data_IF_258744794312
#
_entry.id   IF_258744794312
#
_cell.length_a   1.000
_cell.length_b   1.000
_cell.length_c   1.000
_cell.angle_alpha   90.00
_cell.angle_beta   90.00
_cell.angle_gamma   90.00
#
_symmetry.space_group_name_H-M   'P 1'
#
loop_
_entity.id
_entity.type
_entity.pdbx_description
1 polymer ?
#
# COMPACT_ATOMS: atom_id res chain seq x y z
N UNK A 1 0.27 16.63 -28.53
CA UNK A 1 -0.10 15.13 -27.65
C UNK A 1 -1.31 14.84 -28.53
N UNK A 2 -1.55 13.67 -28.59
CA UNK A 2 -2.73 12.60 -28.64
C UNK A 2 -3.76 12.73 -27.59
N UNK A 3 -5.08 12.92 -27.71
CA UNK A 3 -6.04 12.90 -26.63
C UNK A 3 -5.99 11.53 -25.57
N UNK A 4 -5.28 10.43 -26.48
CA UNK A 4 -4.92 8.97 -25.42
C UNK A 4 -4.32 9.24 -24.31
N UNK A 5 -2.51 10.12 -25.28
CA UNK A 5 -2.17 10.40 -23.97
C UNK A 5 -2.54 10.90 -22.38
N UNK A 6 -3.24 12.20 -22.49
CA UNK A 6 -3.64 12.77 -21.87
C UNK A 6 -4.80 12.28 -21.07
N UNK A 7 -5.36 10.92 -21.27
CA UNK A 7 -6.41 10.09 -20.56
C UNK A 7 -5.46 9.29 -19.76
N UNK A 8 -4.10 8.65 -20.18
CA UNK A 8 -3.64 7.90 -19.95
C UNK A 8 -2.56 8.81 -18.52
N UNK A 9 -2.26 9.83 -19.17
CA UNK A 9 -1.97 10.87 -17.24
C UNK A 9 -2.54 10.38 -16.38
N UNK A 10 -4.13 11.09 -16.81
CA UNK A 10 -5.26 10.72 -15.84
C UNK A 10 -5.60 9.77 -14.53
N UNK A 11 -5.05 8.76 -15.50
CA UNK A 11 -5.01 6.94 -14.59
C UNK A 11 -3.63 7.08 -13.71
N UNK A 12 -2.64 7.22 -14.29
CA UNK A 12 -1.36 7.45 -13.34
C UNK A 12 -1.40 8.12 -12.27
N UNK A 13 -2.04 9.60 -12.59
CA UNK A 13 -1.80 10.32 -11.61
C UNK A 13 -2.97 10.53 -10.42
N UNK A 14 -3.94 10.22 -11.00
CA UNK A 14 -5.83 10.20 -10.14
C UNK A 14 -6.35 11.72 -10.87
N UNK A 15 -5.49 12.66 -11.50
CA UNK A 15 -6.25 14.17 -11.49
C UNK A 15 -7.09 14.05 -12.31
N UNK A 16 -7.55 15.35 -12.91
CA UNK A 16 -8.82 15.48 -13.33
C UNK A 16 -8.70 16.20 -14.85
N UNK A 17 -9.55 15.03 -16.35
CA UNK A 17 -8.99 15.82 -17.03
C UNK A 17 -8.96 17.46 -17.17
N UNK A 18 -9.40 18.33 -16.53
CA UNK A 18 -9.38 19.75 -16.98
C UNK A 18 -8.35 20.06 -15.97
N UNK A 19 -8.20 19.51 -15.36
CA UNK A 19 -6.22 19.73 -14.43
C UNK A 19 -5.06 19.56 -15.73
N UNK A 20 -5.24 18.25 -15.92
CA UNK A 20 -4.08 18.00 -16.52
C UNK A 20 -3.97 18.96 -17.91
N UNK A 21 -4.90 19.09 -18.44
CA UNK A 21 -5.17 20.56 -19.66
C UNK A 21 -4.40 21.54 -19.77
N UNK A 22 -4.72 22.20 -17.99
CA UNK A 22 -4.65 23.33 -17.46
C UNK A 22 -2.50 23.51 -17.22
N UNK A 23 -2.66 22.07 -17.29
CA UNK A 23 -0.88 22.12 -16.71
C UNK A 23 -0.03 21.78 -17.76
N UNK A 24 -0.36 21.41 -19.36
CA UNK A 24 0.31 21.37 -20.40
C UNK A 24 1.65 22.39 -20.61
N UNK A 25 0.84 23.52 -20.14
CA UNK A 25 2.39 24.60 -20.44
C UNK A 25 3.68 24.42 -19.59
N UNK A 26 3.87 23.85 -18.61
CA UNK A 26 5.04 23.02 -17.85
C UNK A 26 5.59 22.13 -18.11
N UNK A 27 5.40 21.11 -18.86
CA UNK A 27 5.94 20.10 -18.91
C UNK A 27 6.70 19.86 -20.39
N UNK A 28 8.01 19.39 -19.42
CA UNK A 28 8.83 18.72 -20.52
C UNK A 28 8.33 17.68 -21.77
N UNK A 29 9.29 18.03 -23.22
CA UNK A 29 7.90 17.05 -24.27
C UNK A 29 8.80 15.67 -24.35
N UNK A 30 7.77 14.89 -23.75
CA UNK A 30 8.19 13.62 -24.29
C UNK A 30 7.58 12.67 -22.84
N UNK A 31 7.90 13.16 -21.52
CA UNK A 31 6.85 13.14 -20.43
C UNK A 31 6.00 13.68 -20.37
N UNK A 32 4.75 13.14 -19.69
CA UNK A 32 3.54 12.94 -18.90
C UNK A 32 3.34 13.60 -17.61
N UNK A 33 4.07 12.60 -16.84
CA UNK A 33 4.65 12.80 -15.33
C UNK A 33 6.11 13.21 -15.26
N UNK A 34 6.65 14.12 -14.88
CA UNK A 34 7.44 14.61 -14.80
C UNK A 34 8.46 14.22 -13.75
N UNK A 35 9.60 13.76 -13.75
CA UNK A 35 10.22 13.35 -12.90
C UNK A 35 10.30 14.79 -11.55
N UNK A 36 11.11 14.54 -10.32
CA UNK A 36 11.20 15.78 -9.21
C UNK A 36 12.63 16.37 -10.01
N UNK A 37 12.53 17.58 -10.02
CA UNK A 37 13.45 18.64 -10.59
C UNK A 37 15.27 18.17 -9.70
N UNK A 38 15.04 17.99 -8.49
CA UNK A 38 15.99 18.25 -7.51
C UNK A 38 16.37 16.98 -6.99
N UNK A 39 17.55 16.53 -6.45
CA UNK A 39 17.93 15.11 -5.67
C UNK A 39 17.16 15.66 -4.17
N UNK A 40 16.91 16.03 -3.92
CA UNK A 40 16.26 16.70 -2.04
C UNK A 40 14.99 16.18 -2.18
N UNK A 41 14.24 16.72 -3.46
CA UNK A 41 12.75 16.50 -3.52
C UNK A 41 12.52 15.32 -3.78
N UNK A 42 13.53 14.34 -4.75
CA UNK A 42 13.34 13.13 -4.42
C UNK A 42 13.34 12.53 -3.68
N UNK A 43 14.29 12.76 -2.97
CA UNK A 43 14.64 11.91 -0.98
C UNK A 43 13.37 12.38 -0.69
N UNK A 44 12.95 13.53 -0.43
CA UNK A 44 11.88 13.94 0.16
C UNK A 44 10.71 13.27 -0.07
N UNK A 45 10.02 12.59 -1.18
CA UNK A 45 9.13 12.29 -2.03
C UNK A 45 9.28 10.17 -1.50
N UNK A 46 10.61 9.85 -1.82
CA UNK A 46 10.98 8.70 -1.20
C UNK A 46 10.67 8.69 0.20
N UNK A 47 10.59 9.37 1.37
CA UNK A 47 10.39 9.03 3.03
C UNK A 47 8.78 9.31 2.21
N UNK A 48 7.98 9.96 1.36
CA UNK A 48 6.72 10.15 1.84
C UNK A 48 6.09 8.82 1.22
N UNK A 49 6.92 8.07 0.62
CA UNK A 49 5.96 6.86 -0.40
C UNK A 49 6.30 5.64 1.33
N UNK A 50 7.62 5.53 1.48
CA UNK A 50 7.86 4.60 2.71
C UNK A 50 7.01 4.88 4.18
N UNK A 51 6.37 6.31 3.95
CA UNK A 51 5.32 6.66 5.04
C UNK A 51 4.23 6.24 4.71
N UNK A 52 3.42 6.44 3.78
CA UNK A 52 2.74 5.87 2.85
C UNK A 52 2.35 4.55 2.62
N UNK A 53 3.68 3.96 2.41
CA UNK A 53 3.46 2.35 2.96
C UNK A 53 3.44 1.99 4.01
N UNK A 54 3.95 2.59 4.85
CA UNK A 54 3.75 2.51 6.64
C UNK A 54 2.13 2.72 7.12
N UNK A 55 1.47 3.95 6.63
CA UNK A 55 0.83 4.01 6.89
C UNK A 55 -0.38 3.00 5.97
N UNK A 56 -0.12 2.34 5.15
CA UNK A 56 -1.51 1.80 4.34
C UNK A 56 -1.53 -0.01 5.55
N UNK A 57 0.05 -0.11 5.49
CA UNK A 57 -0.03 -1.13 6.06
C UNK A 57 -0.40 -1.07 7.90
N UNK A 58 -0.62 -0.29 8.26
CA UNK A 58 -0.95 0.29 9.18
C UNK A 58 -2.66 0.13 9.62
N UNK A 59 -3.35 0.59 8.54
CA UNK A 59 -4.63 0.95 8.49
C UNK A 59 -5.46 -0.60 8.03
N UNK A 60 -4.39 -1.56 7.07
CA UNK A 60 -4.61 -3.03 7.07
C UNK A 60 -4.79 -3.51 8.53
N UNK A 61 -3.92 -3.41 9.53
CA UNK A 61 -3.48 -4.23 10.32
C UNK A 61 -5.00 -3.63 11.49
N UNK A 62 -5.82 -2.34 11.37
CA UNK A 62 -6.49 -1.93 11.95
C UNK A 62 -7.74 -2.03 11.72
N UNK A 63 -8.20 -2.97 10.41
CA UNK A 63 -9.39 -3.46 9.47
C UNK A 63 -9.99 -1.96 9.23
N UNK A 64 -9.50 -0.72 8.91
CA UNK A 64 -9.46 0.47 8.33
C UNK A 64 -11.09 0.03 7.13
N UNK A 65 -11.59 0.90 7.09
CA UNK A 65 -12.96 0.92 6.03
C UNK A 65 -12.38 0.98 4.39
N UNK A 66 -11.31 2.18 4.64
CA UNK A 66 -10.71 2.29 3.33
C UNK A 66 -10.01 1.08 2.96
N UNK A 67 -9.82 0.77 1.73
CA UNK A 67 -8.81 -0.06 1.06
C UNK A 67 -7.52 1.07 1.44
N UNK A 68 -6.33 0.50 1.93
CA UNK A 68 -4.73 1.01 2.52
C UNK A 68 -4.96 2.05 0.58
N UNK A 69 -4.53 1.19 -0.55
CA UNK A 69 -4.42 1.73 -1.87
C UNK A 69 -4.98 3.33 -2.00
N UNK A 70 -6.11 3.53 -1.58
CA UNK A 70 -6.98 4.27 -1.50
C UNK A 70 -6.39 5.67 -1.18
N UNK A 71 -5.78 5.60 0.20
CA UNK A 71 -4.96 6.49 1.03
C UNK A 71 -4.59 7.83 0.08
N UNK A 72 -3.71 8.13 -0.86
CA UNK A 72 -3.64 9.05 -1.50
C UNK A 72 -4.42 8.54 -3.29
N UNK A 73 -5.56 9.39 -3.35
CA UNK A 73 -6.76 9.37 -4.10
C UNK A 73 -5.77 10.25 -5.91
N UNK A 74 -4.94 10.92 -5.46
CA UNK A 74 -4.30 11.63 -6.84
C UNK A 74 -3.08 12.41 -6.61
N UNK A 75 -2.16 12.32 -6.96
CA UNK A 75 -0.87 13.24 -7.20
C UNK A 75 -1.25 14.23 -8.20
N UNK A 76 -0.49 15.05 -8.28
CA UNK A 76 -0.29 16.32 -9.14
C UNK A 76 1.35 16.61 -8.92
N UNK A 77 2.15 15.76 -10.04
CA UNK A 77 3.64 16.14 -9.91
C UNK A 77 3.99 17.43 -10.48
N UNK A 78 4.23 18.31 -10.02
CA UNK A 78 4.94 19.65 -10.33
C UNK A 78 6.65 19.09 -10.10
N UNK A 79 7.13 20.15 -11.49
CA UNK A 79 8.59 19.93 -11.37
C UNK A 79 9.75 20.52 -9.49
N UNK A 80 8.95 21.40 -9.34
CA UNK A 80 9.53 21.89 -7.84
C UNK A 80 8.56 20.97 -6.89
N UNK A 81 7.34 20.99 -6.95
CA UNK A 81 6.28 20.94 -5.64
C UNK A 81 5.82 19.69 -6.02
N UNK A 82 5.79 18.72 -5.25
CA UNK A 82 4.48 17.60 -5.33
C UNK A 82 3.56 17.66 -4.41
N UNK A 83 2.13 17.68 -4.99
CA UNK A 83 0.44 17.96 -4.57
C UNK A 83 -0.12 16.65 -4.32
N UNK A 84 -0.48 16.31 -3.33
CA UNK A 84 -0.84 15.00 -2.94
C UNK A 84 -2.23 15.01 -2.84
N UNK A 85 -3.28 14.49 -3.05
CA UNK A 85 -4.69 14.45 -2.57
C UNK A 85 -4.84 12.92 -1.35
N UNK A 86 -4.84 13.41 -0.18
CA UNK A 86 -5.31 11.92 0.58
C UNK A 86 -6.33 12.16 0.70
N UNK A 87 -7.00 10.92 1.17
CA UNK A 87 -7.99 11.03 1.51
C UNK A 87 -8.94 11.32 3.29
N UNK A 88 -9.58 11.61 3.69
CA UNK A 88 -9.77 12.31 4.68
C UNK A 88 -9.63 11.48 6.13
N UNK A 89 -9.88 10.11 5.62
CA UNK A 89 -10.32 8.98 6.72
C UNK A 89 -8.78 8.63 7.24
N UNK A 90 -7.81 8.70 5.78
CA UNK A 90 -6.90 8.30 6.01
C UNK A 90 -5.50 9.53 6.10
N UNK A 91 -5.77 10.52 6.93
CA UNK A 91 -5.12 11.46 6.67
C UNK A 91 -4.21 11.63 8.13
N UNK A 92 -4.64 11.12 8.84
CA UNK A 92 -4.46 11.25 10.46
C UNK A 92 -3.14 10.05 10.38
N UNK A 93 -3.41 8.80 9.95
CA UNK A 93 -2.62 7.88 9.65
C UNK A 93 -1.17 7.67 8.80
N UNK A 94 -1.53 8.67 7.88
CA UNK A 94 -0.48 9.14 6.78
C UNK A 94 0.44 10.29 7.56
N UNK A 95 -0.38 11.22 8.19
CA UNK A 95 0.88 12.20 9.29
C UNK A 95 1.14 11.75 10.51
N UNK A 96 0.78 10.54 11.28
CA UNK A 96 1.37 9.79 12.02
C UNK A 96 2.87 9.37 11.70
N UNK A 97 2.83 8.94 10.30
CA UNK A 97 3.81 8.48 9.64
C UNK A 97 5.08 9.33 9.19
N UNK A 98 4.58 10.59 9.22
CA UNK A 98 5.25 11.24 8.09
C UNK A 98 5.61 12.08 9.20
N UNK A 99 5.26 12.77 10.20
CA UNK A 99 5.59 14.18 11.23
C UNK A 99 6.90 13.13 12.38
N UNK A 100 7.87 13.86 12.60
CA UNK A 100 8.70 13.84 13.14
C UNK A 100 8.94 13.47 14.73
N UNK A 101 8.93 12.67 15.51
CA UNK A 101 8.64 12.02 16.71
C UNK A 101 10.15 11.85 17.14
N UNK A 102 10.43 12.05 18.17
CA UNK A 102 11.33 11.08 19.11
C UNK A 102 10.87 10.05 19.79
N UNK A 103 11.18 8.83 19.80
CA UNK A 103 11.02 7.69 20.62
C UNK A 103 12.16 7.04 20.94
N UNK A 104 12.72 7.38 22.00
CA UNK A 104 13.59 6.71 22.68
C UNK A 104 14.74 7.76 22.37
N UNK A 105 16.02 7.42 21.78
CA UNK A 105 17.18 7.43 20.88
C UNK A 105 16.73 8.08 19.60
N UNK A 106 15.93 7.54 18.73
CA UNK A 106 15.48 7.60 17.50
C UNK A 106 14.44 8.54 17.15
N UNK A 107 14.26 9.53 16.38
CA UNK A 107 13.33 9.76 15.63
C UNK A 107 12.45 8.99 14.20
N UNK A 108 11.27 8.99 14.93
CA UNK A 108 10.59 8.00 13.73
C UNK A 108 10.15 9.29 12.73
N UNK A 109 9.26 8.94 11.65
CA UNK A 109 9.00 9.73 10.69
C UNK A 109 9.66 10.40 9.67
N UNK A 110 9.84 11.35 9.27
CA UNK A 110 10.42 12.26 8.31
C UNK A 110 11.84 13.08 8.86
N UNK A 111 12.67 13.14 9.10
CA UNK A 111 13.31 13.48 9.70
C UNK A 111 13.56 15.32 8.86
N UNK A 112 13.63 16.27 9.75
CA UNK A 112 13.55 17.63 9.47
C UNK A 112 12.29 18.27 8.43
N UNK A 113 11.10 17.38 8.67
CA UNK A 113 9.65 18.13 8.24
C UNK A 113 9.39 18.60 8.58
N UNK A 114 8.73 19.68 8.07
CA UNK A 114 8.24 21.23 8.84
C UNK A 114 6.48 21.59 8.28
N UNK A 115 5.76 20.87 9.05
CA UNK A 115 4.37 21.62 9.16
C UNK A 115 3.99 22.99 8.97
N UNK A 116 3.58 23.60 7.27
CA UNK A 116 2.85 25.18 7.62
C UNK A 116 1.22 25.04 6.86
N UNK A 117 0.09 25.00 7.76
CA UNK A 117 -0.79 24.97 7.53
C UNK A 117 -1.22 26.27 6.69
N UNK A 118 -1.60 25.75 5.62
CA UNK A 118 -2.45 26.85 4.68
C UNK A 118 -3.61 27.07 4.55
N UNK A 119 -4.70 28.31 3.72
CA UNK A 119 -5.93 28.00 3.89
C UNK A 119 -6.74 26.54 3.27
N UNK A 120 -6.14 26.30 2.31
CA UNK A 120 -6.85 25.67 1.43
C UNK A 120 -5.46 23.65 1.25
N UNK A 121 -4.83 24.07 1.99
CA UNK A 121 -3.84 22.98 2.04
C UNK A 121 -2.99 22.89 3.38
N UNK A 122 -2.15 21.82 3.52
CA UNK A 122 -0.94 21.46 4.04
C UNK A 122 0.03 21.38 3.40
N UNK A 123 1.04 22.78 3.74
CA UNK A 123 2.83 22.75 3.23
C UNK A 123 3.87 21.72 3.97
N UNK A 124 3.98 20.80 3.32
CA UNK A 124 5.47 19.86 4.43
C UNK A 124 6.09 19.98 3.50
N UNK A 125 7.40 20.68 4.42
CA UNK A 125 8.88 21.42 3.88
C UNK A 125 9.91 20.61 4.44
N UNK A 126 10.83 20.09 3.76
CA UNK A 126 12.22 19.99 4.37
C UNK A 126 13.41 20.80 3.74
N UNK A 127 14.66 21.27 4.12
CA UNK A 127 15.36 22.07 3.84
C UNK A 127 15.62 21.93 1.80
N UNK A 128 15.47 20.96 1.26
CA UNK A 128 15.81 20.62 -0.35
C UNK A 128 14.14 19.91 -0.79
N UNK A 129 13.55 20.17 -0.17
CA UNK A 129 11.92 19.33 -1.10
C UNK A 129 10.49 20.05 -0.23
N UNK A 130 9.65 20.20 -0.81
CA UNK A 130 8.21 20.59 -0.65
C UNK A 130 7.28 19.47 -1.09
N UNK A 131 6.61 19.00 -0.45
CA UNK A 131 4.88 18.52 -0.53
C UNK A 131 3.72 19.09 -0.25
N UNK A 132 2.89 19.22 -1.32
CA UNK A 132 1.48 20.09 -0.33
C UNK A 132 0.07 18.77 -0.47
N UNK A 133 -0.27 18.46 1.11
CA UNK A 133 -1.60 17.44 1.16
C UNK A 133 -2.84 19.02 1.19
N UNK A 134 -3.15 18.60 -0.44
CA UNK A 134 -4.42 19.59 -1.23
C UNK A 134 -5.24 18.83 -0.18
N UNK A 135 -6.32 19.95 0.15
CA UNK A 135 -7.47 19.99 0.30
C UNK A 135 -7.36 19.34 2.38
N UNK A 136 -6.03 19.64 3.23
CA UNK A 136 -6.25 19.61 3.88
C UNK A 136 -6.23 21.52 5.10
N UNK A 137 -7.37 21.66 4.93
CA UNK A 137 -7.79 23.00 5.09
C UNK A 137 -6.63 23.39 7.03
N UNK A 138 -6.72 24.47 7.33
CA UNK A 138 -6.15 24.78 8.59
C UNK A 138 -6.96 24.43 9.75
N UNK A 139 -8.18 24.20 9.72
CA UNK A 139 -9.02 23.54 10.38
C UNK A 139 -9.23 21.97 10.22
N UNK A 140 -8.91 21.18 9.22
CA UNK A 140 -8.49 19.98 9.34
C UNK A 140 -7.40 19.90 9.88
N UNK A 141 -6.18 20.27 10.03
CA UNK A 141 -5.30 20.44 10.40
C UNK A 141 -5.48 20.60 12.36
N UNK A 142 -5.96 21.53 12.56
CA UNK A 142 -5.92 22.06 13.81
C UNK A 142 -7.23 20.66 14.64
N UNK A 143 -7.88 20.20 14.12
CA UNK A 143 -8.27 19.05 14.48
C UNK A 143 -7.73 17.64 14.77
N UNK A 144 -6.68 17.61 13.55
CA UNK A 144 -5.57 16.19 13.70
C UNK A 144 -4.71 16.75 14.79
N UNK A 145 -4.35 17.89 15.14
CA UNK A 145 -3.85 18.42 16.25
C UNK A 145 -4.35 18.06 17.83
N UNK A 146 -5.40 18.38 17.86
CA UNK A 146 -6.42 18.14 19.10
C UNK A 146 -6.37 16.80 19.31
N UNK A 147 -6.94 15.48 18.13
CA UNK A 147 -6.49 14.47 18.17
C UNK A 147 -5.57 13.93 18.66
N UNK A 148 -4.55 14.42 18.71
CA UNK A 148 -3.14 13.51 19.18
C UNK A 148 -2.02 13.77 18.52
N UNK A 149 -2.01 14.63 17.16
CA UNK A 149 -1.13 14.06 16.01
C UNK A 149 0.39 14.61 16.95
N UNK A 150 1.76 14.15 16.87
CA UNK A 150 2.59 14.96 17.19
C UNK A 150 3.79 15.77 16.41
N UNK A 151 3.32 16.58 16.77
CA UNK A 151 3.52 18.07 15.85
C UNK A 151 4.34 18.63 17.06
N UNK A 152 4.97 18.67 17.71
CA UNK A 152 6.40 19.22 18.70
C UNK A 152 7.74 19.56 17.47
N UNK A 153 7.84 18.48 17.01
CA UNK A 153 9.54 18.65 16.07
C UNK A 153 9.06 18.89 15.22
N UNK A 154 7.48 19.09 14.32
CA UNK A 154 6.95 19.68 12.97
C UNK A 154 6.82 21.37 13.05
N UNK A 155 6.58 21.25 14.21
CA UNK A 155 6.28 23.20 14.66
C UNK A 155 7.53 23.73 15.00
N UNK A 156 8.42 23.02 15.43
CA UNK A 156 10.20 23.74 15.86
C UNK A 156 10.40 24.26 14.92
N UNK A 157 10.99 26.00 15.29
CA UNK A 157 11.69 26.49 14.39
C UNK A 157 13.49 26.00 14.35
N UNK A 158 13.59 25.32 15.10
CA UNK A 158 14.87 24.84 15.19
C UNK A 158 15.03 22.87 15.10
N UNK A 159 16.05 22.52 14.01
CA UNK A 159 16.29 21.13 14.29
C UNK A 159 16.65 20.74 15.21
N UNK A 160 15.90 19.25 15.79
CA UNK A 160 16.57 18.18 16.93
C UNK A 160 17.51 17.99 16.59
N UNK A 161 19.03 17.77 17.60
CA UNK A 161 20.02 16.75 17.05
C UNK A 161 19.50 16.00 16.76
N UNK A 162 18.85 14.79 16.92
CA UNK A 162 18.61 13.40 16.66
C UNK A 162 17.61 13.67 14.96
N UNK A 163 17.48 14.73 14.07
CA UNK A 163 16.97 14.82 13.50
C UNK A 163 18.17 15.07 12.39
N UNK A 164 18.25 13.23 12.08
CA UNK A 164 19.61 12.97 10.99
C UNK A 164 19.21 12.20 9.70
N UNK A 165 19.25 13.55 8.57
CA UNK A 165 18.75 12.94 7.42
C UNK A 165 19.10 11.58 7.06
N UNK A 166 18.06 10.48 6.51
CA UNK A 166 18.45 9.44 5.88
C UNK A 166 18.68 9.98 4.35
N UNK A 167 19.69 9.28 3.92
CA UNK A 167 19.19 9.44 2.06
C UNK A 167 18.79 7.76 1.66
N UNK A 168 17.80 7.68 1.17
CA UNK A 168 17.49 6.33 0.59
C UNK A 168 18.34 5.73 -0.67
N UNK A 169 18.56 4.69 -0.76
CA UNK A 169 19.39 4.26 -1.59
C UNK A 169 18.93 4.35 -3.53
N UNK A 170 17.49 4.12 -3.40
CA UNK A 170 17.07 4.11 -4.80
C UNK A 170 15.68 5.41 -4.47
N UNK A 171 16.41 6.56 -3.94
CA UNK A 171 15.35 7.68 -4.16
C UNK A 171 14.58 7.60 -5.43
N UNK A 172 15.62 7.70 -6.68
CA UNK A 172 14.86 8.27 -7.46
C UNK A 172 13.60 7.39 -8.51
N UNK A 173 13.55 6.30 -7.65
CA UNK A 173 12.60 5.20 -8.17
C UNK A 173 11.47 5.18 -7.31
N UNK A 174 11.36 5.41 -5.97
CA UNK A 174 11.10 5.61 -5.20
C UNK A 174 9.80 7.18 -5.21
N UNK A 175 10.15 8.07 -5.92
CA UNK A 175 9.95 9.55 -6.59
C UNK A 175 9.30 9.31 -7.31
N UNK A 176 9.35 8.18 -8.51
CA UNK A 176 8.88 7.94 -9.77
C UNK A 176 7.43 6.89 -9.14
N UNK A 177 7.83 6.14 -8.27
CA UNK A 177 6.18 5.27 -7.76
C UNK A 177 5.41 5.94 -7.10
N UNK A 178 6.13 7.11 -6.21
CA UNK A 178 4.93 7.82 -5.60
C UNK A 178 4.16 8.92 -6.32
N UNK A 179 4.57 9.56 -7.96
CA UNK A 179 4.33 10.10 -8.49
C UNK A 179 3.51 9.54 -9.35
N UNK A 180 3.01 8.38 -9.64
CA UNK A 180 2.24 7.12 -10.51
C UNK A 180 1.75 6.30 -9.16
N UNK A 181 1.21 6.53 -7.85
CA UNK A 181 0.78 5.82 -7.09
C UNK A 181 -0.49 5.38 -7.47
N UNK A 182 -1.61 6.08 -8.11
CA UNK A 182 -2.49 5.77 -8.15
C UNK A 182 -3.05 4.58 -9.36
N UNK A 183 -1.68 4.20 -10.23
CA UNK A 183 -1.42 2.67 -10.38
C UNK A 183 -2.09 1.37 -9.84
N UNK A 184 -1.82 1.54 -8.61
CA UNK A 184 -1.94 0.83 -7.80
C UNK A 184 -3.64 0.74 -7.17
N UNK A 185 -4.37 1.37 -7.74
CA UNK A 185 -5.75 1.70 -7.59
C UNK A 185 -6.36 -0.13 -7.70
N UNK A 186 -7.44 0.05 -6.38
CA UNK A 186 -8.05 -1.33 -6.23
C UNK A 186 -6.91 -2.90 -5.97
N UNK A 187 -5.97 -2.55 -5.75
CA UNK A 187 -5.21 -3.31 -4.96
C UNK A 187 -5.48 -3.25 -3.17
N UNK A 188 -5.63 -4.62 -2.45
CA UNK A 188 -5.90 -4.55 -1.43
C UNK A 188 -5.54 -3.97 -0.63
N UNK A 189 -3.92 -4.04 -1.15
CA UNK A 189 -2.62 -2.97 -0.14
C UNK A 189 -1.57 -3.64 -1.12
N UNK A 190 -0.85 -2.18 -0.65
CA UNK A 190 1.02 -2.59 -1.83
C UNK A 190 1.78 -2.16 -0.15
N UNK A 191 2.74 -2.57 -0.23
CA UNK A 191 4.42 -2.76 0.41
C UNK A 191 5.31 -2.25 -0.44
N UNK A 192 6.33 -1.93 0.10
CA UNK A 192 7.89 -1.82 -1.09
C UNK A 192 8.85 -1.88 -0.16
N UNK A 193 10.02 -2.86 -0.29
CA UNK A 193 11.01 -2.91 0.25
C UNK A 193 12.20 -2.57 -0.77
N UNK A 194 13.23 -2.77 -0.20
CA UNK A 194 14.61 -2.03 -0.79
C UNK A 194 15.83 -3.05 -0.59
N UNK A 195 16.00 -3.63 -1.76
CA UNK A 195 16.70 -5.00 -1.47
C UNK A 195 18.11 -4.32 -2.51
N UNK A 196 18.98 -4.07 -1.52
CA UNK A 196 20.49 -3.59 -2.76
C UNK A 196 19.67 -2.34 -3.32
N UNK A 197 20.14 -2.32 -4.87
CA UNK A 197 19.81 -1.32 -5.34
C UNK A 197 18.51 -1.11 -6.02
N UNK A 198 17.45 -2.42 -5.77
CA UNK A 198 16.12 -2.64 -6.66
C UNK A 198 14.74 -1.92 -5.51
N UNK A 199 14.01 -1.52 -5.85
CA UNK A 199 12.32 -1.13 -4.94
C UNK A 199 11.78 -2.72 -5.34
N UNK A 200 11.69 -3.48 -5.01
CA UNK A 200 10.17 -4.57 -4.76
C UNK A 200 9.11 -3.51 -4.06
N UNK A 201 8.38 -3.65 -4.95
CA UNK A 201 6.60 -3.24 -4.75
C UNK A 201 5.77 -4.67 -4.75
N UNK A 202 5.30 -5.01 -3.87
CA UNK A 202 4.22 -5.71 -3.24
C UNK A 202 2.77 -5.54 -3.00
N UNK A 203 1.66 -6.24 -3.83
CA UNK A 203 0.65 -6.25 -3.63
C UNK A 203 -0.21 -7.35 -3.92
N UNK A 204 -1.89 -7.25 -3.35
CA UNK A 204 -2.51 -8.24 -3.87
C UNK A 204 -4.21 -7.47 -4.20
N UNK A 205 -4.24 -8.25 -5.08
CA UNK A 205 -5.79 -7.61 -5.97
C UNK A 205 -5.17 -6.24 -6.61
N UNK A 206 -6.23 -5.97 -7.35
CA UNK A 206 -5.98 -4.67 -8.27
C UNK A 206 -5.08 -5.07 -9.23
N UNK A 207 -4.32 -4.57 -10.45
CA UNK A 207 -3.79 -4.71 -11.42
C UNK A 207 -2.64 -5.41 -11.52
N UNK A 208 -2.84 -5.97 -13.01
CA UNK A 208 -1.39 -7.43 -13.31
C UNK A 208 -0.19 -6.48 -12.91
N UNK A 209 0.94 -7.58 -12.11
CA UNK A 209 2.34 -7.19 -12.33
C UNK A 209 2.96 -6.81 -13.60
N UNK A 210 2.71 -7.52 -14.52
CA UNK A 210 2.80 -7.25 -15.73
C UNK A 210 2.63 -6.17 -16.89
N UNK A 211 1.16 -5.43 -16.98
CA UNK A 211 0.24 -4.21 -16.82
C UNK A 211 1.29 -3.32 -16.15
N UNK A 212 1.54 -3.35 -14.93
CA UNK A 212 2.02 -2.17 -14.32
C UNK A 212 3.57 -2.20 -14.55
N UNK A 213 3.90 -3.12 -14.51
CA UNK A 213 6.05 -3.14 -15.07
C UNK A 213 5.98 -2.48 -16.49
N UNK A 214 4.68 -2.97 -17.30
CA UNK A 214 5.04 -2.43 -18.77
C UNK A 214 4.84 -1.03 -18.67
N UNK A 215 3.79 -0.47 -18.11
CA UNK A 215 3.34 1.17 -17.93
C UNK A 215 4.51 1.87 -17.30
N UNK A 216 4.83 1.34 -16.32
CA UNK A 216 6.35 1.93 -15.62
C UNK A 216 7.66 1.85 -16.58
N UNK A 217 7.37 0.99 -17.63
CA UNK A 217 8.63 1.36 -18.42
C UNK A 217 8.74 2.09 -19.58
N UNK A 218 7.68 1.71 -20.37
CA UNK A 218 7.33 1.56 -21.27
C UNK A 218 6.29 2.75 -22.48
N UNK A 219 5.68 3.13 -21.15
CA UNK A 219 4.37 3.99 -21.84
C UNK A 219 4.65 5.45 -21.82
N UNK A 220 3.76 6.49 -21.85
CA UNK A 220 4.21 8.23 -21.94
C UNK A 220 3.91 8.06 -20.12
N UNK A 221 3.33 7.51 -19.14
CA UNK A 221 3.70 7.29 -17.94
C UNK A 221 4.86 6.54 -16.92
N UNK A 222 6.05 6.10 -18.56
CA UNK A 222 7.27 5.69 -17.66
C UNK A 222 7.96 6.52 -16.85
N UNK A 223 8.40 5.35 -15.38
CA UNK A 223 9.71 6.42 -15.08
C UNK A 223 11.31 6.30 -15.69
N UNK A 224 11.67 7.32 -15.79
CA UNK A 224 12.54 7.84 -17.23
C UNK A 224 13.94 6.75 -16.34
N UNK A 225 14.61 6.14 -17.24
CA UNK A 225 16.12 4.90 -16.87
C UNK A 225 15.40 3.87 -15.85
N UNK A 226 14.61 3.19 -16.00
CA UNK A 226 14.07 2.23 -14.94
C UNK A 226 13.56 0.99 -15.99
N UNK A 227 14.42 -0.22 -15.15
CA UNK A 227 13.58 -1.65 -15.51
C UNK A 227 12.85 -1.84 -14.58
N UNK A 228 11.73 -2.82 -15.08
CA UNK A 228 10.62 -3.52 -14.33
C UNK A 228 10.69 -4.61 -14.42
N UNK A 229 10.54 -5.91 -13.54
CA UNK A 229 10.68 -6.73 -13.84
C UNK A 229 9.40 -7.65 -13.08
N UNK A 230 8.30 -7.59 -13.57
CA UNK A 230 7.09 -8.23 -12.56
C UNK A 230 7.28 -9.96 -12.35
N UNK A 231 6.65 -9.96 -10.95
CA UNK A 231 7.04 -11.45 -10.92
C UNK A 231 5.34 -11.53 -9.47
N UNK A 232 5.18 -12.81 -9.43
CA UNK A 232 3.67 -13.66 -8.72
C UNK A 232 4.46 -13.96 -7.51
N UNK A 233 4.01 -14.04 -6.36
CA UNK A 233 4.38 -14.95 -5.24
C UNK A 233 3.08 -15.65 -5.24
N UNK A 234 2.90 -16.12 -4.04
CA UNK A 234 2.34 -17.82 -3.47
C UNK A 234 1.16 -16.36 -2.96
N UNK A 235 -0.20 -17.27 -2.71
CA UNK A 235 -1.01 -16.24 -1.95
C UNK A 235 -1.59 -15.11 -3.39
N UNK A 236 -1.89 -15.18 -4.64
CA UNK A 236 -2.05 -14.16 -5.13
C UNK A 236 -1.58 -13.04 -5.46
N UNK A 237 -0.07 -12.70 -4.20
CA UNK A 237 0.77 -11.49 -4.07
C UNK A 237 1.34 -11.37 -5.58
N UNK A 238 0.93 -10.30 -5.90
CA UNK A 238 1.70 -9.31 -7.21
C UNK A 238 2.43 -8.61 -6.95
N UNK A 239 4.07 -8.77 -7.59
CA UNK A 239 5.12 -7.77 -7.15
C UNK A 239 5.52 -7.31 -8.45
N UNK A 240 6.58 -6.22 -8.85
CA UNK A 240 7.29 -5.73 -9.80
C UNK A 240 8.84 -5.03 -8.64
N UNK A 241 9.72 -5.42 -9.36
CA UNK A 241 11.03 -5.02 -9.25
C UNK A 241 11.44 -4.21 -9.83
N UNK A 242 11.70 -3.15 -9.26
CA UNK A 242 12.27 -1.65 -10.20
C UNK A 242 13.67 -1.60 -9.77
N UNK A 243 14.55 -1.48 -10.77
CA UNK A 243 15.87 -1.00 -10.81
C UNK A 243 16.47 0.00 -12.09
N UNK A 244 17.56 0.52 -11.68
CA UNK A 244 17.98 1.68 -12.66
C UNK A 244 18.19 1.43 -14.05
N UNK A 245 18.38 1.55 -15.11
CA UNK A 245 18.30 1.03 -16.59
C UNK A 245 18.76 2.33 -17.30
N UNK A 246 19.12 1.99 -18.06
CA UNK A 246 19.31 2.60 -19.52
C UNK A 246 18.13 2.84 -20.44
N UNK A 247 17.46 4.01 -20.71
CA UNK A 247 15.74 3.81 -21.15
C UNK A 247 16.18 3.26 -23.01
N UNK A 248 15.02 2.53 -23.08
CA UNK A 248 14.98 2.07 -24.07
C UNK A 248 13.67 2.83 -24.40
N UNK A 249 13.85 3.16 -26.10
CA UNK A 249 12.73 3.74 -26.61
C UNK A 249 11.49 2.37 -27.21
N UNK A 250 10.78 2.14 -26.55
CA UNK A 250 9.35 0.88 -26.67
C UNK A 250 7.79 2.35 -27.52
N UNK A 251 7.19 0.91 -28.04
CA UNK A 251 5.95 1.57 -28.38
C UNK A 251 4.70 1.47 -26.84
N UNK A 252 4.01 2.92 -27.24
CA UNK A 252 3.20 2.48 -26.22
C UNK A 252 2.87 0.98 -25.93
N UNK A 253 2.29 0.68 -24.59
CA UNK A 253 1.79 -0.93 -24.37
C UNK A 253 0.30 -0.98 -24.41
N UNK A 254 -0.61 -0.74 -25.25
CA UNK A 254 -2.13 -0.31 -25.38
C UNK A 254 -2.70 -1.39 -24.42
N UNK A 255 -2.01 -2.77 -24.76
CA UNK A 255 -2.57 -3.67 -24.02
C UNK A 255 -2.69 -4.09 -22.23
N UNK A 256 -1.40 -3.04 -21.87
CA UNK A 256 -1.35 -3.06 -20.49
C UNK A 256 -2.36 -2.04 -19.61
N UNK A 257 -2.68 -0.90 -20.47
CA UNK A 257 -3.84 -0.05 -20.19
C UNK A 257 -5.28 -1.04 -20.03
N UNK A 258 -5.29 -1.44 -21.33
CA UNK A 258 -6.80 -2.41 -21.26
C UNK A 258 -6.70 -3.22 -19.93
N UNK A 259 -5.44 -4.34 -19.50
CA UNK A 259 -5.55 -5.16 -18.76
C UNK A 259 -5.99 -3.90 -17.03
N UNK A 260 -4.94 -3.00 -17.14
CA UNK A 260 -4.72 -2.09 -16.15
C UNK A 260 -6.85 -1.81 -15.47
N UNK A 261 -6.93 -1.29 -16.90
CA UNK A 261 -8.82 -0.53 -16.91
C UNK A 261 -9.85 -1.55 -16.44
N UNK A 262 -9.49 -2.80 -16.70
CA UNK A 262 -10.31 -4.08 -16.41
C UNK A 262 -9.96 -4.72 -14.82
N UNK A 263 -8.71 -4.19 -14.60
CA UNK A 263 -8.84 -4.56 -12.74
C UNK A 263 -8.74 -3.48 -12.21
N UNK A 264 -8.67 -2.16 -12.28
CA UNK A 264 -8.93 -1.09 -11.51
C UNK A 264 -9.92 -0.69 -11.47
N UNK A 265 -10.94 -0.51 -12.91
CA UNK A 265 -12.34 -0.08 -12.30
C UNK A 265 -12.83 -0.33 -11.24
N UNK A 266 -13.69 0.91 -11.06
CA UNK A 266 -14.08 0.77 -9.37
C UNK A 266 -15.18 -0.55 -9.44
N UNK A 267 -15.05 -1.92 -9.18
CA UNK A 267 -15.84 -3.03 -9.04
C UNK A 267 -16.45 -2.88 -7.22
N UNK A 268 -17.57 -3.34 -7.14
CA UNK A 268 -18.10 -3.62 -5.90
C UNK A 268 -17.03 -3.23 -4.68
N UNK A 269 -16.82 -2.55 -3.67
CA UNK A 269 -15.92 -2.48 -2.75
C UNK A 269 -16.31 -3.76 -2.14
N UNK A 270 -15.33 -5.17 -2.58
CA UNK A 270 -15.29 -6.05 -1.70
C UNK A 270 -15.54 -5.71 0.11
N UNK A 271 -16.40 -6.31 0.50
CA UNK A 271 -16.73 -6.38 2.12
C UNK A 271 -15.66 -6.88 2.89
N UNK A 272 -14.92 -6.19 3.56
CA UNK A 272 -13.67 -6.77 3.97
C UNK A 272 -14.17 -7.19 5.19
N UNK A 273 -14.21 -8.44 5.87
CA UNK A 273 -14.46 -9.42 7.01
C UNK A 273 -13.26 -8.69 7.92
N UNK A 274 -13.08 -8.21 9.27
CA UNK A 274 -11.65 -8.47 9.91
C UNK A 274 -11.89 -9.79 10.41
N UNK A 275 -10.40 -9.93 10.29
CA UNK A 275 -9.61 -11.47 10.04
C UNK A 275 -9.95 -11.95 11.54
N UNK A 276 -10.60 -13.47 11.51
CA UNK A 276 -10.95 -13.72 13.23
C UNK A 276 -9.24 -14.54 13.44
N UNK A 277 -8.72 -14.52 14.61
CA UNK A 277 -7.88 -15.00 15.18
C UNK A 277 -7.62 -16.39 14.67
N UNK A 278 -6.33 -17.13 13.75
CA UNK A 278 -6.05 -18.47 14.19
C UNK A 278 -5.76 -18.39 15.93
N UNK A 279 -6.29 -19.94 16.18
CA UNK A 279 -6.02 -20.26 18.00
C UNK A 279 -4.85 -20.90 17.65
N UNK A 280 -3.32 -20.84 18.44
CA UNK A 280 -2.22 -20.81 18.78
C UNK A 280 -2.14 -22.35 18.43
N UNK A 281 -1.13 -23.29 17.95
CA UNK A 281 -1.01 -24.36 17.62
C UNK A 281 -0.79 -25.08 19.49
N UNK A 282 -0.96 -26.69 20.18
CA UNK A 282 -0.82 -26.58 21.58
C UNK A 282 0.85 -26.77 22.20
N UNK A 283 1.66 -26.33 21.30
CA UNK A 283 2.93 -26.27 21.47
C UNK A 283 3.76 -25.14 21.91
N UNK A 284 2.93 -23.95 21.89
CA UNK A 284 3.84 -22.38 21.79
C UNK A 284 3.03 -21.95 22.71
N UNK A 285 3.84 -20.86 23.79
CA UNK A 285 2.98 -20.46 24.39
C UNK A 285 2.04 -19.08 24.24
N UNK A 286 0.67 -18.70 24.78
CA UNK A 286 -0.03 -17.82 23.85
C UNK A 286 0.67 -16.18 24.28
N UNK A 287 2.00 -15.87 23.66
CA UNK A 287 2.41 -14.64 23.65
C UNK A 287 2.42 -13.80 22.70
N UNK A 288 1.83 -13.75 21.70
CA UNK A 288 0.99 -13.19 20.45
C UNK A 288 0.66 -11.90 20.73
N UNK A 289 -0.54 -12.00 22.03
CA UNK A 289 -0.93 -10.05 22.09
C UNK A 289 -0.05 -9.26 23.20
N UNK A 290 1.31 -10.18 23.82
CA UNK A 290 2.49 -9.27 24.37
C UNK A 290 2.64 -8.20 23.40
N UNK A 291 2.38 -7.25 24.41
CA UNK A 291 2.89 -5.55 24.00
C UNK A 291 4.32 -5.82 22.95
N UNK A 292 5.13 -6.48 23.65
CA UNK A 292 6.65 -6.53 22.93
C UNK A 292 6.61 -7.77 21.84
N UNK A 293 6.16 -8.63 21.57
CA UNK A 293 6.01 -9.96 21.11
C UNK A 293 4.95 -8.83 19.75
N UNK A 294 3.99 -8.21 19.62
CA UNK A 294 3.10 -7.15 19.15
C UNK A 294 3.74 -6.40 18.09
N UNK A 295 4.68 -5.60 19.27
CA UNK A 295 5.57 -4.54 18.06
C UNK A 295 6.64 -5.29 17.88
N UNK A 296 7.52 -6.60 17.79
CA UNK A 296 8.17 -7.35 17.16
C UNK A 296 7.41 -7.72 15.70
N UNK A 297 6.90 -8.40 15.89
CA UNK A 297 6.35 -8.72 14.56
C UNK A 297 5.51 -7.80 13.76
N UNK A 298 5.11 -6.56 14.55
CA UNK A 298 4.42 -5.73 13.56
C UNK A 298 5.87 -4.36 12.57
N UNK A 299 7.00 -4.72 13.24
CA UNK A 299 8.03 -4.72 12.68
C UNK A 299 9.03 -5.50 11.75
N UNK A 300 8.33 -6.75 11.59
CA UNK A 300 9.16 -7.78 10.96
C UNK A 300 10.13 -8.28 11.86
N UNK A 301 10.69 -7.98 12.96
CA UNK A 301 12.05 -7.94 13.85
C UNK A 301 11.89 -8.89 14.32
N UNK A 302 12.52 -10.52 13.26
CA UNK A 302 12.40 -11.97 13.50
C UNK A 302 13.43 -11.66 14.35
N UNK A 303 14.91 -11.36 14.53
CA UNK A 303 15.47 -11.52 16.07
C UNK A 303 15.14 -11.34 17.14
N UNK A 304 14.27 -10.40 17.54
CA UNK A 304 13.44 -9.98 18.32
C UNK A 304 12.55 -11.34 18.94
N UNK A 305 11.96 -11.36 17.96
CA UNK A 305 10.56 -12.28 18.05
C UNK A 305 11.32 -13.74 18.96
N UNK A 306 12.59 -14.39 18.00
CA UNK A 306 13.02 -15.50 18.74
C UNK A 306 13.22 -15.46 19.84
N UNK A 307 14.09 -14.41 20.42
CA UNK A 307 14.76 -13.83 21.59
C UNK A 307 13.55 -14.16 22.67
N UNK A 308 12.06 -13.64 22.16
CA UNK A 308 11.25 -13.53 23.27
C UNK A 308 10.71 -14.87 23.28
N UNK A 309 10.51 -15.66 22.17
CA UNK A 309 10.06 -17.14 22.20
C UNK A 309 11.39 -18.01 23.18
N UNK A 310 12.55 -17.65 23.03
CA UNK A 310 13.23 -18.11 24.30
C UNK A 310 13.38 -17.84 25.08
N UNK A 311 13.28 -16.08 25.85
CA UNK A 311 12.70 -16.33 26.86
C UNK A 311 11.65 -16.87 27.57
N UNK A 312 10.83 -17.65 26.88
CA UNK A 312 9.26 -17.96 26.67
C UNK A 312 9.58 -19.67 27.05
N UNK A 313 10.85 -20.23 27.17
CA UNK A 313 11.07 -21.29 27.04
C UNK A 313 11.07 -22.47 25.78
N UNK A 314 10.87 -21.69 24.54
CA UNK A 314 10.67 -22.24 23.41
C UNK A 314 12.27 -22.69 22.94
N UNK A 315 13.20 -24.04 22.75
CA UNK A 315 14.31 -23.96 22.40
C UNK A 315 14.36 -23.73 21.32
N UNK A 316 15.60 -23.44 20.48
CA UNK A 316 16.36 -22.96 19.29
C UNK A 316 16.06 -24.32 18.31
N UNK A 317 16.46 -25.24 18.34
CA UNK A 317 15.84 -26.52 17.92
C UNK A 317 14.33 -26.90 17.36
N UNK A 318 13.64 -26.40 18.08
CA UNK A 318 12.42 -26.44 18.37
C UNK A 318 11.94 -24.93 17.49
N UNK A 319 12.69 -23.91 17.42
CA UNK A 319 12.18 -23.13 16.28
C UNK A 319 12.44 -23.76 15.36
N UNK A 320 13.53 -23.77 14.85
CA UNK A 320 14.21 -24.55 13.74
C UNK A 320 13.14 -25.00 13.12
N UNK A 321 12.96 -26.46 13.79
CA UNK A 321 11.79 -27.68 13.24
C UNK A 321 10.44 -27.19 12.95
N UNK A 322 10.44 -26.04 13.51
CA UNK A 322 8.73 -25.35 13.47
C UNK A 322 8.91 -24.73 12.22
N UNK A 323 9.92 -23.52 11.95
CA UNK A 323 10.05 -23.12 10.60
C UNK A 323 10.61 -23.66 9.43
N UNK A 324 10.75 -24.97 9.84
CA UNK A 324 11.66 -25.73 8.48
C UNK A 324 12.88 -24.86 8.34
N UNK A 325 13.19 -24.21 9.13
CA UNK A 325 14.75 -23.71 8.93
C UNK A 325 16.14 -24.37 9.32
N UNK A 326 16.77 -24.15 9.23
CA UNK A 326 18.60 -25.23 9.68
C UNK A 326 18.51 -24.52 10.84
N UNK A 327 19.35 -25.08 12.04
CA UNK A 327 19.54 -24.95 13.78
C UNK A 327 20.99 -23.75 13.42
N UNK A 328 21.64 -23.81 12.14
CA UNK A 328 22.72 -22.35 12.30
C UNK A 328 22.08 -21.44 11.62
N UNK A 329 20.90 -21.01 11.09
CA UNK A 329 19.99 -20.18 10.58
C UNK A 329 19.65 -19.47 11.57
N UNK A 330 18.90 -20.29 12.47
CA UNK A 330 18.10 -19.91 13.44
C UNK A 330 19.23 -19.21 14.64
N UNK A 331 19.98 -19.76 14.62
CA UNK A 331 21.71 -18.80 15.18
C UNK A 331 22.06 -17.85 14.62
N UNK A 332 22.07 -17.44 13.31
CA UNK A 332 22.61 -16.67 12.27
C UNK A 332 21.19 -15.19 12.46
N UNK A 333 20.10 -15.56 12.78
CA UNK A 333 18.90 -14.76 12.98
C UNK A 333 19.18 -14.10 14.05
N UNK A 334 19.17 -15.06 15.54
CA UNK A 334 19.64 -14.67 16.47
C UNK A 334 20.56 -13.49 17.04
N UNK A 335 21.65 -13.71 16.04
CA UNK A 335 22.73 -12.46 16.00
C UNK A 335 22.61 -11.85 15.34
N UNK A 336 21.46 -11.19 14.77
CA UNK A 336 21.19 -10.29 13.93
C UNK A 336 21.39 -10.04 12.59
N UNK A 337 21.34 -11.23 12.04
CA UNK A 337 20.54 -11.46 10.74
C UNK A 337 19.13 -11.36 10.14
N UNK A 338 19.34 -10.31 9.47
CA UNK A 338 17.67 -9.61 9.02
C UNK A 338 17.13 -10.61 8.18
N UNK A 339 15.31 -10.86 8.08
CA UNK A 339 14.43 -11.78 8.00
C UNK A 339 13.78 -10.86 6.81
N UNK A 340 14.16 -10.61 5.39
CA UNK A 340 13.56 -9.51 4.77
C UNK A 340 12.54 -10.43 3.76
N UNK A 341 12.92 -11.59 3.62
CA UNK A 341 12.10 -12.46 2.01
C UNK A 341 10.35 -12.77 2.82
N UNK A 342 9.59 -12.40 1.83
CA UNK A 342 8.32 -12.65 2.05
C UNK A 342 7.90 -14.17 2.26
N UNK A 343 8.30 -14.81 1.56
CA UNK A 343 8.38 -16.25 1.45
C UNK A 343 8.96 -17.22 2.66
N UNK A 344 10.04 -16.36 3.45
CA UNK A 344 10.48 -16.35 4.26
C UNK A 344 9.98 -16.17 6.12
N UNK A 345 9.45 -14.89 5.72
CA UNK A 345 8.55 -14.32 6.59
C UNK A 345 6.98 -15.02 7.07
N UNK A 346 6.73 -15.57 5.36
CA UNK A 346 5.12 -16.40 5.63
C UNK A 346 5.35 -18.11 5.84
N UNK A 347 6.67 -18.54 5.45
CA UNK A 347 7.07 -19.89 6.20
C UNK A 347 7.06 -19.99 7.65
N UNK A 348 8.10 -18.80 8.41
CA UNK A 348 8.12 -18.54 9.89
C UNK A 348 6.99 -18.26 10.29
N UNK A 349 5.77 -17.34 9.76
CA UNK A 349 4.65 -17.14 10.32
C UNK A 349 3.26 -17.97 10.32
N UNK A 350 3.92 -19.31 9.45
CA UNK A 350 2.79 -20.40 9.42
C UNK A 350 3.31 -21.59 10.24
N UNK A 351 4.70 -21.83 10.25
CA UNK A 351 5.40 -22.63 11.14
C UNK A 351 5.41 -22.65 12.75
N UNK A 352 5.64 -21.13 13.17
CA UNK A 352 4.87 -20.71 14.19
C UNK A 352 4.09 -20.90 14.86
N UNK A 353 2.90 -20.72 14.01
CA UNK A 353 0.95 -20.25 14.16
C UNK A 353 0.83 -18.56 14.60
N UNK A 354 2.02 -18.03 14.12
CA UNK A 354 1.41 -16.59 14.38
C UNK A 354 0.08 -15.87 13.29
N UNK A 355 -0.36 -15.53 14.26
CA UNK A 355 -1.66 -15.03 12.82
C UNK A 355 -1.23 -13.77 12.29
N UNK A 356 -1.10 -14.22 10.89
CA UNK A 356 -0.94 -13.74 9.52
C UNK A 356 -0.54 -12.40 9.79
N UNK A 357 -1.90 -11.61 10.24
CA UNK A 357 -2.21 -10.23 11.04
C UNK A 357 -1.21 -9.45 11.56
N UNK A 358 -0.51 -10.02 12.21
CA UNK A 358 0.17 -9.94 13.55
C UNK A 358 1.85 -9.01 12.62
N UNK A 359 2.22 -9.98 11.48
CA UNK A 359 3.36 -9.67 10.69
C UNK A 359 2.98 -8.85 9.49
N UNK A 360 1.71 -8.46 9.19
CA UNK A 360 1.60 -7.72 8.25
C UNK A 360 0.79 -8.85 7.07
N UNK A 361 1.23 -9.92 7.18
CA UNK A 361 0.66 -11.12 6.50
C UNK A 361 -0.49 -11.33 6.06
N UNK A 362 -1.50 -11.23 6.63
CA UNK A 362 -2.49 -11.78 7.13
C UNK A 362 -3.90 -10.88 5.74
N UNK A 363 -4.39 -12.09 5.23
CA UNK A 363 -5.51 -11.56 4.41
C UNK A 363 -6.06 -12.59 4.11
N UNK A 364 -7.64 -12.80 3.61
CA UNK A 364 -8.87 -13.47 3.58
C UNK A 364 -8.12 -14.61 2.60
N UNK A 365 -7.70 -15.82 3.04
CA UNK A 365 -7.60 -17.27 1.91
C UNK A 365 -9.02 -17.32 1.51
N UNK A 366 -8.96 -16.86 0.56
CA UNK A 366 -10.42 -17.79 -0.41
C UNK A 366 -10.75 -18.59 -0.34
N UNK A 367 -12.02 -19.25 0.60
CA UNK A 367 -12.13 -20.45 0.95
C UNK A 367 -12.12 -21.26 -0.11
N UNK A 368 -11.41 -22.28 -0.32
CA UNK A 368 -11.80 -23.55 -1.21
C UNK A 368 -12.70 -23.25 -1.97
N UNK A 369 -12.83 -23.54 -3.13
CA UNK A 369 -14.08 -23.92 -4.38
C UNK A 369 -14.87 -25.02 -3.90
N UNK A 370 -15.97 -24.40 -3.06
CA UNK A 370 -16.65 -25.79 -2.72
C UNK A 370 -18.27 -25.60 -3.35
N UNK A 371 -18.50 -26.53 -3.41
CA UNK A 371 -19.62 -26.95 -4.40
C UNK A 371 -20.38 -26.09 -5.62
N UNK A 372 -20.49 -26.19 -6.41
CA UNK A 372 -21.18 -26.19 -7.83
C UNK A 372 -22.32 -25.48 -6.89
N UNK A 373 -22.57 -24.47 -7.36
CA UNK A 373 -24.41 -23.73 -7.13
C UNK A 373 -25.47 -24.46 -8.74
N UNK A 374 -26.51 -24.62 -8.18
CA UNK A 374 -27.29 -24.55 -8.99
C UNK A 374 -27.70 -22.89 -9.80
N UNK A 375 -27.15 -22.31 -9.60
CA UNK A 375 -27.40 -20.57 -9.95
C UNK A 375 -26.08 -20.24 -11.01
N UNK A 376 -24.85 -21.40 -10.89
CA UNK A 376 -24.01 -20.82 -11.69
C UNK A 376 -23.85 -21.52 -13.39
N UNK A 377 -24.72 -22.12 -13.61
CA UNK A 377 -25.10 -22.80 -14.68
C UNK A 377 -26.61 -21.75 -15.15
N UNK A 378 -26.84 -21.23 -14.70
CA UNK A 378 -28.23 -20.07 -15.32
C UNK A 378 -27.57 -18.86 -16.75
N UNK A 379 -28.04 -18.84 -17.60
CA UNK A 379 -28.15 -17.83 -18.66
C UNK A 379 -28.17 -16.32 -17.95
N UNK A 380 -26.98 -15.41 -18.37
CA UNK A 380 -27.12 -14.07 -17.63
C UNK A 380 -28.01 -13.42 -18.06
N UNK A 381 -29.46 -13.51 -19.19
CA UNK A 381 -30.23 -12.76 -19.08
C UNK A 381 -31.33 -13.39 -18.21
N UNK A 382 -31.54 -14.48 -17.61
CA UNK A 382 -32.49 -15.43 -16.77
C UNK A 382 -32.00 -14.55 -15.28
N UNK A 383 -30.68 -14.16 -15.32
CA UNK A 383 -29.58 -13.17 -13.94
C UNK A 383 -30.70 -12.13 -13.79
N UNK A 384 -30.52 -11.07 -15.09
CA UNK A 384 -30.72 -9.67 -15.22
C UNK A 384 -32.04 -10.01 -15.18
N UNK A 385 -33.03 -10.23 -15.91
CA UNK A 385 -34.44 -10.59 -15.45
C UNK A 385 -35.34 -10.87 -14.09
N UNK A 386 -34.50 -11.79 -13.71
CA UNK A 386 -34.70 -11.91 -12.06
C UNK A 386 -34.54 -10.63 -10.92
N UNK A 387 -33.49 -10.03 -11.58
CA UNK A 387 -32.67 -9.06 -10.83
C UNK A 387 -33.62 -7.35 -10.75
N UNK A 388 -34.22 -7.43 -12.74
CA UNK A 388 -34.75 -6.00 -12.85
C UNK A 388 -36.53 -6.37 -11.98
N UNK A 389 -36.78 -7.27 -11.91
CA UNK A 389 -38.12 -8.12 -11.51
C UNK A 389 -38.02 -8.07 -9.50
N UNK A 390 -36.69 -7.73 -8.99
CA UNK A 390 -36.70 -7.73 -7.65
C UNK A 390 -36.51 -6.16 -7.44
N UNK A 391 -35.90 -5.17 -8.14
CA UNK A 391 -35.73 -4.06 -8.35
C UNK A 391 -36.72 -3.35 -8.14
N UNK A 392 -38.08 -3.88 -9.02
CA UNK A 392 -39.17 -3.30 -9.26
C UNK A 392 -40.19 -3.35 -7.81
N UNK A 393 -39.94 -4.63 -7.40
CA UNK A 393 -40.31 -4.57 -6.38
C UNK A 393 -40.18 -4.18 -4.95
N UNK A 394 -38.55 -3.96 -4.92
CA UNK A 394 -38.36 -3.45 -3.55
C UNK A 394 -38.86 -1.86 -3.49
N UNK A 395 -38.91 -1.09 -5.19
CA UNK A 395 -39.26 0.20 -5.30
C UNK A 395 -40.92 0.33 -4.99
N UNK A 396 -41.90 -0.49 -5.36
CA UNK A 396 -42.94 -1.13 -4.91
C UNK A 396 -43.13 -0.94 -2.89
N UNK A 397 -42.02 -1.38 -2.28
CA UNK A 397 -41.86 -1.54 -1.30
C UNK A 397 -42.17 -2.28 -0.48
N UNK A 398 -42.20 -3.91 -1.66
CA UNK A 398 -42.32 -5.25 -0.73
C UNK A 398 -41.21 -5.69 -0.31
N UNK A 399 -41.35 -6.33 0.24
CA UNK A 399 -39.54 -5.86 1.14
C UNK A 399 -39.27 -7.93 1.76
N UNK A 400 -40.42 -8.58 1.48
CA UNK A 400 -40.27 -9.87 2.09
C UNK A 400 -39.77 -11.05 1.41
N UNK A 401 -40.26 -10.87 -0.03
CA UNK A 401 -39.62 -11.82 -1.03
C UNK A 401 -37.75 -12.04 -1.07
N UNK A 402 -37.20 -13.27 -0.46
CA UNK A 402 -35.85 -13.67 -0.64
C UNK A 402 -35.21 -13.43 -1.77
N UNK A 403 -34.64 -13.30 -2.88
CA UNK A 403 -34.10 -13.10 -4.01
C UNK A 403 -32.55 -13.26 -3.59
N UNK A 404 -32.05 -14.72 -3.97
CA UNK A 404 -30.79 -14.94 -4.21
C UNK A 404 -30.65 -16.80 -3.95
N UNK A 405 -29.46 -17.15 -4.42
CA UNK A 405 -29.50 -18.48 -4.18
C UNK A 405 -29.15 -19.05 -2.26
N UNK A 406 -30.28 -19.66 -1.99
CA UNK A 406 -29.81 -20.16 -0.91
C UNK A 406 -28.66 -20.77 -0.53
N UNK A 407 -28.22 -21.08 -1.15
CA UNK A 407 -26.46 -21.57 -0.68
C UNK A 407 -26.11 -20.87 -0.25
N UNK A 408 -25.30 -20.62 0.87
CA UNK A 408 -25.14 -19.58 1.93
C UNK A 408 -23.46 -19.11 1.11
N UNK A 409 -22.93 -20.17 0.28
CA UNK A 409 -21.46 -19.97 -0.67
C UNK A 409 -21.54 -19.32 -1.71
N UNK A 410 -22.91 -19.17 -2.50
CA UNK A 410 -23.08 -18.55 -3.73
C UNK A 410 -23.06 -17.02 -3.63
N UNK A 411 -22.17 -16.18 -4.45
CA UNK A 411 -21.78 -14.71 -4.42
C UNK A 411 -22.67 -13.90 -5.58
N UNK A 412 -23.05 -14.65 -6.63
CA UNK A 412 -23.85 -13.58 -7.50
C UNK A 412 -25.22 -13.63 -6.91
N UNK A 413 -24.83 -12.00 -6.18
CA UNK A 413 -26.54 -10.90 -5.40
C UNK A 413 -26.93 -11.35 -4.27
N UNK A 414 -26.64 -10.88 -3.35
CA UNK A 414 -27.78 -11.10 -2.24
C UNK A 414 -28.15 -9.78 -1.80
N UNK A 415 -29.68 -9.96 -1.09
CA UNK A 415 -29.80 -10.25 -0.23
C UNK A 415 -31.29 -11.43 0.13
N UNK A 416 -30.34 -12.03 0.90
CA UNK A 416 -30.97 -13.40 1.57
C UNK A 416 -30.94 -14.50 0.91
#
# INVERSE_FOLDING_TARGET
>A
MSTSSLVKRYWCTGETPNRVRRQLGDAEPGTLVPAARTPGQRRLEAAFLVAATRAMAGMRRHGHPLRPTSLITRVRPGGKVLGLRVHDAALDDLLAQLLPVVVGDRVRGVPGLRAHPRRDHLELRRADGEVRLLGVTRERWRQAVAAGLPVDLAQAKRLDPREVPETPVVADLMSGVLRRLPLWRGADWMDGVVVNDVLELYWRGGPPSDSVSAILTASTCAIPGVAAVPHRLANAVRGTALSAATPRPAPEPEWAWVDWLATTAPGPALAERAVRPLRPGPDLPDVWDQHEMRAALALRDIPTVYRLLTNHGVPRDRIATLTGQSTPDVDRILTGANVESYDILTTIAKGLGVPPGYMGLAHDEPPSPDTQCDCATLDERTKRDRFLAHAALVIVGTTTAPWGCQSKSCRTARPV
#
